data_IF_681391134974
#
_entry.id   IF_681391134974
#
_cell.length_a   1.000
_cell.length_b   1.000
_cell.length_c   1.000
_cell.angle_alpha   90.00
_cell.angle_beta   90.00
_cell.angle_gamma   90.00
#
_symmetry.space_group_name_H-M   'P 1'
#
loop_
_entity.id
_entity.type
_entity.pdbx_description
1 polymer ?
#
# COMPACT_ATOMS: atom_id res chain seq x y z
N UNK A 1 -25.71 8.28 -2.50
CA UNK A 1 -24.41 7.95 -1.89
C UNK A 1 -23.47 7.74 -2.42
N UNK A 2 -22.11 8.20 -2.93
CA UNK A 2 -20.87 7.72 -3.64
C UNK A 2 -20.17 6.13 -3.21
N UNK A 3 -19.59 5.41 -3.64
CA UNK A 3 -18.89 4.55 -3.22
C UNK A 3 -17.92 5.08 -2.49
N UNK A 4 -17.80 4.40 -1.19
CA UNK A 4 -15.99 5.13 -0.84
C UNK A 4 -14.85 4.80 -0.86
N UNK A 5 -13.81 5.74 -1.07
CA UNK A 5 -12.46 4.89 -1.36
C UNK A 5 -11.53 3.83 -0.32
N UNK A 6 -11.21 3.35 -1.04
CA UNK A 6 -10.66 1.97 -0.51
C UNK A 6 -9.11 2.08 -0.07
N UNK A 7 -8.23 2.28 0.79
CA UNK A 7 -7.28 2.85 0.62
C UNK A 7 -6.24 1.26 1.18
N UNK A 8 -5.19 0.60 0.57
CA UNK A 8 -4.65 -0.88 1.31
C UNK A 8 -3.05 -0.18 1.76
N UNK A 9 -2.67 -0.57 2.73
CA UNK A 9 -1.37 0.24 3.04
C UNK A 9 -0.73 -1.11 3.85
N UNK A 10 0.56 -1.40 3.95
CA UNK A 10 1.46 -1.97 4.66
C UNK A 10 2.85 -2.97 3.67
N UNK A 11 3.47 -3.63 3.89
CA UNK A 11 5.29 -3.41 3.77
C UNK A 11 5.25 -3.66 2.28
N UNK A 12 6.08 -3.35 1.86
CA UNK A 12 6.04 -4.17 0.21
C UNK A 12 6.48 -5.53 0.11
N UNK A 13 5.81 -6.08 -1.39
CA UNK A 13 5.90 -7.60 -1.61
C UNK A 13 4.73 -7.94 -0.54
N UNK A 14 3.56 -7.15 0.55
CA UNK A 14 2.18 -7.68 0.82
C UNK A 14 1.78 -8.12 -0.19
N UNK A 15 1.31 -7.59 -1.27
CA UNK A 15 0.50 -7.80 -2.00
C UNK A 15 -0.19 -7.02 -2.66
N UNK A 16 -0.47 -5.56 -2.17
CA UNK A 16 -1.18 -4.95 -1.78
C UNK A 16 -1.66 -3.96 -3.48
N UNK A 17 -1.30 -4.69 -4.72
CA UNK A 17 -1.40 -3.87 -5.84
C UNK A 17 -2.32 -5.40 -6.38
N UNK A 18 -1.62 -6.64 -6.21
CA UNK A 18 -2.98 -7.65 -6.58
C UNK A 18 -3.79 -7.77 -6.00
N UNK A 19 -4.22 -7.60 -4.82
CA UNK A 19 -5.52 -7.48 -3.89
C UNK A 19 -6.40 -6.19 -4.20
N UNK A 20 -5.64 -5.37 -4.30
CA UNK A 20 -6.34 -3.89 -4.76
C UNK A 20 -6.66 -4.32 -6.14
N UNK A 21 -6.14 -4.39 -7.67
CA UNK A 21 -6.88 -4.42 -8.53
C UNK A 21 -7.64 -5.49 -8.77
N UNK A 22 -7.83 -6.82 -8.31
CA UNK A 22 -8.89 -7.78 -7.52
C UNK A 22 -10.16 -7.29 -7.03
N UNK A 23 -9.63 -6.60 -5.60
CA UNK A 23 -10.66 -5.87 -5.24
C UNK A 23 -11.77 -4.12 -6.12
N UNK A 24 -10.96 -3.65 -6.73
CA UNK A 24 -11.50 -3.10 -7.98
C UNK A 24 -12.49 -3.47 -8.72
N UNK A 25 -11.62 -4.81 -9.26
CA UNK A 25 -12.43 -5.44 -10.21
C UNK A 25 -14.10 -5.90 -9.68
N UNK A 26 -13.90 -6.71 -8.31
CA UNK A 26 -15.14 -6.58 -7.93
C UNK A 26 -15.87 -6.37 -7.57
N UNK A 27 -15.69 -4.78 -7.32
CA UNK A 27 -16.37 -3.88 -6.87
C UNK A 27 -16.76 -2.34 -7.70
N UNK A 28 -16.15 -2.77 -9.10
CA UNK A 28 -16.55 -2.22 -10.69
C UNK A 28 -16.15 -0.77 -9.90
N UNK A 29 -15.13 -0.46 -9.43
CA UNK A 29 -14.61 0.30 -9.03
C UNK A 29 -13.60 1.01 -9.62
N UNK A 30 -12.56 1.94 -10.59
CA UNK A 30 -11.20 2.39 -10.62
C UNK A 30 -9.75 1.81 -9.91
N UNK A 31 -8.97 1.25 -10.36
CA UNK A 31 -8.04 1.19 -9.28
C UNK A 31 -6.29 2.13 -9.89
N UNK A 32 -6.10 2.51 -8.67
CA UNK A 32 -4.81 3.36 -8.48
C UNK A 32 -3.20 2.32 -7.74
N UNK A 33 -2.46 2.64 -8.44
CA UNK A 33 -1.21 2.35 -7.41
C UNK A 33 -0.21 3.02 -7.57
N UNK A 34 0.17 4.02 -6.48
CA UNK A 34 0.82 5.31 -5.53
C UNK A 34 2.22 4.78 -7.08
N UNK A 35 2.68 3.77 -6.32
CA UNK A 35 4.43 3.60 -7.26
C UNK A 35 4.27 3.95 -8.06
N UNK A 36 3.05 2.81 -9.27
CA UNK A 36 3.15 3.06 -10.73
C UNK A 36 2.63 4.26 -11.44
N UNK A 37 1.98 5.51 -10.70
CA UNK A 37 1.66 6.44 -11.36
C UNK A 37 2.95 7.41 -10.46
N UNK A 38 3.51 7.21 -9.52
CA UNK A 38 4.70 8.29 -9.67
C UNK A 38 5.79 8.01 -11.23
N UNK A 39 6.20 6.61 -11.35
CA UNK A 39 6.73 5.70 -12.40
C UNK A 39 6.05 6.96 -13.39
N UNK A 40 4.87 6.86 -13.77
CA UNK A 40 4.20 7.32 -15.22
C UNK A 40 4.32 8.29 -15.21
N UNK A 41 4.13 9.84 -14.03
CA UNK A 41 4.03 11.13 -14.16
C UNK A 41 5.59 11.61 -14.02
N UNK A 42 6.85 10.92 -13.63
CA UNK A 42 8.02 10.78 -13.63
C UNK A 42 8.88 10.82 -14.92
N UNK A 43 7.87 9.63 -15.64
CA UNK A 43 8.87 9.72 -17.10
C UNK A 43 10.24 8.27 -16.19
N UNK A 44 10.46 7.80 -15.01
CA UNK A 44 11.37 7.14 -14.98
C UNK A 44 10.92 6.35 -13.81
N UNK A 45 11.94 5.50 -13.75
CA UNK A 45 11.59 4.37 -12.52
C UNK A 45 11.64 4.89 -10.56
N UNK A 46 11.28 4.13 -10.08
CA UNK A 46 11.60 4.88 -8.77
C UNK A 46 13.09 4.30 -8.01
N UNK A 47 12.88 4.08 -8.44
CA UNK A 47 14.95 3.49 -8.05
C UNK A 47 15.92 4.82 -9.09
N UNK A 48 15.65 4.97 -10.05
CA UNK A 48 16.41 6.36 -10.83
C UNK A 48 15.61 7.92 -9.74
N UNK A 49 14.31 7.38 -9.22
CA UNK A 49 14.34 8.92 -8.73
C UNK A 49 14.73 8.88 -6.94
N UNK A 50 15.11 7.64 -6.50
CA UNK A 50 15.69 7.80 -5.50
C UNK A 50 17.56 8.19 -5.83
N UNK A 51 17.95 7.71 -6.71
CA UNK A 51 19.09 7.92 -7.20
C UNK A 51 19.40 9.62 -7.22
N UNK A 52 18.71 9.73 -8.08
CA UNK A 52 18.60 11.35 -8.71
C UNK A 52 18.17 12.52 -7.61
N UNK A 53 17.22 12.20 -7.41
CA UNK A 53 16.30 12.94 -5.98
C UNK A 53 16.30 12.96 -4.59
N UNK A 54 16.57 11.56 -4.29
CA UNK A 54 17.16 10.95 -3.09
C UNK A 54 15.83 11.27 -2.45
N UNK A 55 15.41 9.79 -1.05
CA UNK A 55 14.19 9.55 -0.78
C UNK A 55 13.23 11.09 -0.53
N UNK A 56 14.15 12.21 -0.03
CA UNK A 56 13.43 13.35 0.16
C UNK A 56 12.27 13.86 -1.18
N UNK A 57 12.87 13.95 -1.79
CA UNK A 57 12.15 13.95 -3.82
C UNK A 57 11.18 13.17 -4.04
N UNK A 58 11.49 11.30 -3.74
CA UNK A 58 10.58 10.50 -4.11
C UNK A 58 9.32 10.99 -2.88
N UNK A 59 9.48 11.39 -1.20
CA UNK A 59 8.57 11.28 -0.20
C UNK A 59 7.62 12.39 -1.05
N UNK A 60 8.20 13.55 -1.56
CA UNK A 60 7.18 14.58 -2.24
C UNK A 60 6.82 14.21 -3.16
N UNK A 61 7.24 13.00 -3.82
CA UNK A 61 6.16 13.20 -5.32
C UNK A 61 5.11 11.83 -5.00
N UNK A 62 5.33 10.95 -3.85
CA UNK A 62 4.48 10.35 -3.57
C UNK A 62 3.06 11.52 -2.39
N UNK A 63 3.46 12.22 -1.63
CA UNK A 63 2.77 12.99 -1.11
C UNK A 63 2.08 13.55 -2.09
N UNK A 64 2.04 14.49 -2.89
CA UNK A 64 1.27 15.16 -4.17
C UNK A 64 0.38 13.82 -4.64
N UNK A 65 0.73 12.66 -5.42
CA UNK A 65 0.08 12.06 -5.96
C UNK A 65 -1.08 11.37 -4.57
N UNK A 66 -0.83 10.93 -3.25
CA UNK A 66 -1.51 10.46 -2.33
C UNK A 66 -2.70 11.68 -2.09
N UNK A 67 -2.16 12.89 -2.09
CA UNK A 67 -3.02 13.89 -2.04
C UNK A 67 -4.14 14.49 -3.32
N UNK A 68 -3.58 13.86 -3.91
CA UNK A 68 -4.52 13.98 -5.44
C UNK A 68 -5.75 12.76 -5.60
N UNK A 69 -4.80 11.56 -5.48
CA UNK A 69 -5.76 10.60 -6.18
C UNK A 69 -6.68 10.43 -4.92
N UNK A 70 -6.69 10.62 -3.40
CA UNK A 70 -7.44 10.51 -2.24
C UNK A 70 -9.09 11.50 -1.71
N UNK A 71 -8.40 12.67 -2.94
CA UNK A 71 -9.58 13.33 -3.36
C UNK A 71 -10.95 12.32 -4.18
N UNK A 72 -9.97 11.88 -5.00
CA UNK A 72 -11.38 11.63 -5.90
C UNK A 72 -12.05 9.95 -5.00
N UNK A 73 -13.10 10.06 -5.36
CA UNK A 73 -14.67 9.19 -4.85
C UNK A 73 -14.72 7.78 -5.41
N UNK A 74 -14.91 6.47 -4.39
CA UNK A 74 -15.10 4.88 -5.29
C UNK A 74 -13.93 4.77 -5.84
N UNK A 75 -12.42 5.04 -5.16
CA UNK A 75 -11.35 4.25 -6.05
C UNK A 75 -10.83 3.34 -5.24
N UNK A 76 -9.91 2.29 -5.54
CA UNK A 76 -9.16 1.59 -5.05
C UNK A 76 -8.02 2.19 -4.72
N UNK A 77 -7.22 2.31 -3.67
CA UNK A 77 -5.18 2.69 -3.64
C UNK A 77 -4.74 1.62 -3.12
N UNK A 78 -3.78 1.53 -4.05
CA UNK A 78 -2.51 1.15 -3.20
C UNK A 78 -1.64 1.30 -3.25
N UNK A 79 -1.03 1.80 -1.90
CA UNK A 79 0.02 2.95 -1.55
C UNK A 79 1.37 2.23 -1.69
N UNK A 80 2.44 3.06 -1.32
CA UNK A 80 3.80 2.54 -1.41
C UNK A 80 3.90 1.97 -0.03
N UNK A 81 4.99 1.28 0.45
CA UNK A 81 4.75 0.42 1.75
C UNK A 81 5.52 1.72 3.20
N UNK A 82 6.43 2.99 2.18
CA UNK A 82 6.28 4.00 3.15
C UNK A 82 5.73 5.25 2.90
N UNK A 83 4.74 5.05 2.43
CA UNK A 83 3.52 6.28 2.16
C UNK A 83 3.06 7.01 3.88
N UNK A 84 2.89 5.74 4.57
CA UNK A 84 2.67 5.98 6.38
C UNK A 84 3.76 7.45 6.88
N UNK A 85 4.89 7.39 6.55
CA UNK A 85 5.93 7.77 6.94
C UNK A 85 5.86 9.55 7.89
N UNK A 86 5.02 9.94 6.53
CA UNK A 86 4.77 11.61 6.66
C UNK A 86 3.10 11.92 7.10
N UNK A 87 3.30 12.22 7.87
CA UNK A 87 2.30 12.71 8.88
C UNK A 87 0.59 13.30 7.70
N UNK A 88 1.00 14.14 6.90
CA UNK A 88 0.10 14.30 5.84
C UNK A 88 -0.49 13.46 5.06
N UNK A 89 0.17 12.31 4.84
CA UNK A 89 -0.58 11.08 3.92
C UNK A 89 -1.32 9.97 4.88
N UNK A 90 -0.90 10.07 6.07
CA UNK A 90 -1.74 9.21 7.26
C UNK A 90 -3.21 9.94 7.23
N UNK A 91 -3.25 11.40 7.52
CA UNK A 91 -4.33 12.11 7.74
C UNK A 91 -5.17 11.98 6.19
N UNK A 92 -4.84 12.15 5.34
CA UNK A 92 -5.63 11.88 3.75
C UNK A 92 -6.17 11.04 3.90
N UNK A 93 -5.35 10.17 4.17
CA UNK A 93 -6.00 8.50 3.97
C UNK A 93 -6.71 7.95 5.28
N UNK A 94 -6.73 8.56 6.74
CA UNK A 94 -7.68 8.42 7.39
C UNK A 94 -8.85 9.24 7.61
N UNK A 95 -8.53 10.28 6.31
CA UNK A 95 -10.03 11.41 6.36
C UNK A 95 -11.08 10.76 5.21
N UNK A 96 -10.02 10.23 3.82
CA UNK A 96 -10.96 9.90 2.71
C UNK A 96 -11.29 8.62 2.20
N UNK A 97 -11.14 7.42 3.41
CA UNK A 97 -11.57 6.53 2.64
C UNK A 97 -11.33 5.40 3.73
N UNK A 98 -11.46 4.13 3.73
CA UNK A 98 -11.54 3.12 4.33
C UNK A 98 -10.19 2.60 4.35
N UNK A 99 -9.15 2.34 5.49
CA UNK A 99 -8.29 2.13 5.24
C UNK A 99 -7.61 0.31 5.81
N UNK A 100 -7.17 -0.25 4.86
CA UNK A 100 -6.73 -1.55 5.30
C UNK A 100 -5.18 -2.08 5.41
N UNK A 101 -5.03 -2.70 6.33
CA UNK A 101 -3.59 -2.79 6.44
C UNK A 101 -3.19 -4.50 5.91
N UNK A 102 -2.51 -4.39 4.74
CA UNK A 102 -2.76 -6.08 4.58
C UNK A 102 -0.91 -6.70 5.69
N UNK A 103 -0.87 -7.50 6.16
CA UNK A 103 0.26 -7.90 7.39
C UNK A 103 0.38 -9.11 6.97
N UNK A 104 1.70 -10.15 6.92
CA UNK A 104 2.32 -10.90 6.31
C UNK A 104 3.28 -11.03 7.45
N UNK A 105 3.57 -12.27 7.69
CA UNK A 105 4.74 -13.14 8.22
C UNK A 105 5.87 -12.73 7.59
N UNK A 106 7.07 -12.01 8.18
CA UNK A 106 8.58 -11.91 7.39
C UNK A 106 8.75 -12.78 6.76
N UNK A 107 8.95 -13.59 7.09
CA UNK A 107 9.21 -14.99 5.73
C UNK A 107 8.87 -15.24 4.71
N UNK A 108 7.45 -14.82 4.91
CA UNK A 108 6.48 -14.59 3.51
C UNK A 108 6.93 -13.84 2.83
N UNK A 109 7.35 -12.22 3.15
CA UNK A 109 7.59 -11.34 2.97
C UNK A 109 9.45 -11.44 2.05
N UNK A 110 10.07 -12.35 2.94
CA UNK A 110 11.36 -12.10 2.22
C UNK A 110 11.24 -13.11 1.52
N UNK A 111 10.43 -14.14 1.38
CA UNK A 111 10.16 -15.11 -0.35
C UNK A 111 10.01 -14.61 -1.46
N UNK A 112 9.23 -13.27 -1.09
CA UNK A 112 8.52 -12.72 -2.25
C UNK A 112 9.31 -11.78 -2.77
N UNK A 113 10.10 -10.67 -2.28
CA UNK A 113 11.44 -10.04 -2.40
C UNK A 113 12.67 -10.59 -3.06
N UNK A 114 13.05 -11.96 -2.67
CA UNK A 114 13.96 -12.66 -3.25
C UNK A 114 13.50 -12.31 -4.67
N UNK A 115 12.51 -12.67 -5.64
CA UNK A 115 12.33 -12.56 -7.08
C UNK A 115 12.37 -11.25 -7.31
N UNK A 116 11.98 -9.99 -6.31
CA UNK A 116 11.91 -8.76 -7.27
C UNK A 116 13.13 -7.87 -6.75
N UNK A 117 13.93 -7.36 -8.15
CA UNK A 117 15.24 -6.77 -8.39
C UNK A 117 14.88 -5.13 -7.93
N UNK A 118 13.52 -5.19 -7.91
CA UNK A 118 13.68 -3.94 -7.98
C UNK A 118 13.01 -2.71 -7.31
N UNK A 119 13.25 -2.93 -5.58
CA UNK A 119 13.11 -2.50 -4.52
C UNK A 119 14.38 -1.64 -4.32
N UNK A 120 14.74 -0.52 -3.92
CA UNK A 120 15.97 0.23 -3.86
C UNK A 120 16.54 -0.15 -2.63
N UNK A 121 14.99 -0.11 -1.51
CA UNK A 121 15.10 -0.40 -0.06
C UNK A 121 15.60 -1.67 0.67
N UNK A 122 15.61 -2.73 -0.37
CA UNK A 122 16.20 -3.84 -0.04
C UNK A 122 17.43 -4.61 -0.52
N UNK A 123 17.97 -3.54 -1.66
CA UNK A 123 19.38 -3.81 -1.83
C UNK A 123 20.56 -3.76 -0.36
N UNK A 124 20.35 -4.95 0.16
CA UNK A 124 21.64 -4.50 1.26
C UNK A 124 21.68 -5.85 1.62
N UNK A 125 23.19 -5.95 2.65
CA UNK A 125 23.60 -7.45 2.74
C UNK A 125 22.93 -8.39 3.41
N UNK A 126 21.48 -7.83 4.25
CA UNK A 126 20.82 -8.70 5.04
C UNK A 126 19.12 -8.12 4.98
N UNK A 127 18.65 -8.75 3.98
CA UNK A 127 16.82 -8.54 3.54
C UNK A 127 16.21 -8.77 4.79
N UNK A 128 16.39 -9.63 5.53
CA UNK A 128 15.37 -10.11 6.71
C UNK A 128 15.59 -9.29 7.68
N UNK A 129 16.54 -8.54 8.60
CA UNK A 129 16.69 -7.93 8.95
C UNK A 129 16.38 -6.54 8.56
N UNK A 130 16.57 -5.81 7.31
CA UNK A 130 15.96 -4.66 6.87
C UNK A 130 14.29 -4.58 6.84
N UNK A 131 13.47 -5.85 6.54
CA UNK A 131 12.00 -6.06 6.36
C UNK A 131 11.69 -5.88 7.92
N UNK A 132 12.54 -6.90 9.11
CA UNK A 132 12.08 -6.63 10.51
C UNK A 132 12.31 -5.21 11.12
N UNK A 133 13.21 -4.34 10.36
CA UNK A 133 13.40 -2.69 11.17
C UNK A 133 11.94 -2.36 10.17
N UNK A 134 11.91 -2.73 9.17
CA UNK A 134 10.86 -1.54 8.39
C UNK A 134 9.33 -1.65 9.47
N UNK A 135 9.16 -3.17 9.78
CA UNK A 135 8.13 -3.60 10.32
C UNK A 135 8.13 -2.77 12.09
N UNK A 136 9.31 -2.60 12.30
CA UNK A 136 9.26 -1.88 13.61
C UNK A 136 9.01 -0.41 13.46
N UNK A 137 9.54 -0.17 12.37
CA UNK A 137 9.59 1.20 12.49
C UNK A 137 8.11 1.98 11.84
N UNK A 138 7.47 1.16 10.78
CA UNK A 138 6.49 1.69 9.94
C UNK A 138 4.89 0.76 10.75
N UNK A 139 5.20 -0.28 11.38
CA UNK A 139 3.87 -1.25 11.83
C UNK A 139 2.75 -0.34 12.76
N UNK A 140 3.48 0.38 13.84
CA UNK A 140 2.98 1.73 14.63
C UNK A 140 2.00 2.42 13.89
N UNK A 141 2.48 2.96 12.46
CA UNK A 141 2.02 3.88 11.76
C UNK A 141 0.86 3.37 10.63
N UNK A 142 1.00 2.03 10.53
CA UNK A 142 -0.63 1.44 10.09
C UNK A 142 -1.32 1.32 10.97
N UNK A 143 -0.81 0.44 12.35
CA UNK A 143 -2.14 0.15 13.32
C UNK A 143 -2.75 1.76 13.52
N UNK A 144 -1.72 3.11 13.51
CA UNK A 144 -2.79 4.16 13.85
C UNK A 144 -3.96 4.26 12.87
N UNK A 145 -3.99 4.09 11.78
CA UNK A 145 -4.87 4.43 10.57
C UNK A 145 -5.70 3.52 10.15
N UNK A 146 -5.02 2.36 10.22
CA UNK A 146 -5.88 1.60 9.93
C UNK A 146 -7.29 1.10 10.23
N UNK A 147 -8.06 0.77 9.68
CA UNK A 147 -9.70 0.67 9.85
C UNK A 147 -9.68 -1.06 10.43
N UNK A 148 -8.97 -1.58 9.32
CA UNK A 148 -8.84 -3.00 9.35
C UNK A 148 -7.57 -3.77 9.57
N UNK A 149 -7.31 -4.79 9.99
CA UNK A 149 -6.20 -5.53 9.61
C UNK A 149 -6.53 -6.82 9.25
N UNK A 150 -5.83 -7.19 7.88
CA UNK A 150 -6.02 -8.30 7.18
C UNK A 150 -4.56 -9.18 6.82
N UNK A 151 -4.66 -10.72 7.69
CA UNK A 151 -3.62 -11.08 7.61
C UNK A 151 -3.49 -11.78 5.98
N UNK A 152 -2.76 -11.49 5.53
CA UNK A 152 -2.26 -12.10 3.96
C UNK A 152 -1.59 -13.94 4.32
N UNK A 153 -2.66 -14.94 4.02
CA UNK A 153 -2.10 -16.38 4.33
C UNK A 153 -1.66 -17.10 3.21
N UNK A 154 -1.19 -18.45 2.91
CA UNK A 154 -0.82 -19.13 2.05
C UNK A 154 -1.93 -19.15 1.33
N UNK A 155 -3.31 -18.86 1.16
CA UNK A 155 -4.76 -19.31 0.12
C UNK A 155 -4.57 -18.13 -0.78
N UNK A 156 -3.58 -17.06 -1.07
CA UNK A 156 -3.56 -16.02 -2.03
C UNK A 156 -4.25 -14.74 -1.98
N UNK A 157 -3.83 -14.01 -3.10
CA UNK A 157 -4.88 -12.97 -3.45
C UNK A 157 -6.19 -12.63 -3.37
N UNK A 158 -6.53 -13.79 -3.72
CA UNK A 158 -7.84 -14.53 -3.99
C UNK A 158 -8.80 -14.22 -2.76
N UNK A 159 -8.22 -15.11 -1.79
CA UNK A 159 -9.06 -15.58 -0.21
C UNK A 159 -8.38 -14.25 0.17
N UNK A 160 -7.52 -13.66 0.45
CA UNK A 160 -7.31 -12.08 0.77
C UNK A 160 -8.67 -10.85 0.69
N UNK A 161 -8.76 -10.79 -0.94
CA UNK A 161 -10.31 -9.94 -1.44
C UNK A 161 -11.13 -10.95 -0.69
N UNK A 162 -11.26 -11.88 -0.75
CA UNK A 162 -12.85 -12.20 -0.16
C UNK A 162 -13.23 -12.02 1.05
N UNK A 163 -11.52 -12.10 2.03
CA UNK A 163 -11.90 -11.52 3.54
C UNK A 163 -12.41 -10.15 3.48
N UNK A 164 -11.48 -9.75 2.60
CA UNK A 164 -11.96 -7.70 2.48
C UNK A 164 -13.30 -7.41 2.03
N UNK A 165 -13.92 -8.20 0.79
CA UNK A 165 -15.22 -7.90 0.98
C UNK A 165 -16.00 -8.58 1.50
N UNK A 166 -16.17 -9.23 2.74
CA UNK A 166 -16.96 -9.34 3.91
C UNK A 166 -17.06 -8.54 4.70
N UNK A 167 -15.60 -7.90 5.06
CA UNK A 167 -15.27 -6.54 6.10
C UNK A 167 -16.25 -5.53 5.76
N UNK A 168 -16.00 -5.34 4.06
CA UNK A 168 -16.81 -4.23 3.51
C UNK A 168 -18.08 -4.27 3.58
N UNK A 169 -18.82 -5.49 3.35
CA UNK A 169 -20.70 -6.13 3.46
C UNK A 169 -20.48 -5.64 4.64
N UNK A 170 -19.97 -6.29 5.76
CA UNK A 170 -20.47 -5.89 7.49
C UNK A 170 -20.51 -4.56 8.09
N UNK A 171 -19.63 -3.47 7.34
CA UNK A 171 -20.08 -2.42 7.55
C UNK A 171 -20.93 -1.52 6.91
N UNK A 172 -21.52 -1.93 5.75
CA UNK A 172 -22.84 -1.95 5.30
C UNK A 172 -23.50 -1.85 6.24
N UNK A 173 -24.22 -3.06 6.75
CA UNK A 173 -25.04 -3.35 7.57
C UNK A 173 -25.22 -2.95 8.94
N UNK A 174 -24.43 -2.02 9.95
CA UNK A 174 -24.36 -1.09 10.78
C UNK A 174 -24.35 0.49 10.49
#
# INVERSE_FOLDING_TARGET
>A
MGAQNIFLIGLMAVGKSTVGRQLAEALKMPFFDADEEIERRAGAEISWIFDVEGEVGFRQREAAIIDELTQQRGIVLATGGGAVLLEENRRSLAARGIVIHLDSPIEKLLARTRRDTKRPLLQGRDPAAKLRELQQQRGPLYAEIADHRVLTDQRGAGAVTRKILKLLERRKSH
#
